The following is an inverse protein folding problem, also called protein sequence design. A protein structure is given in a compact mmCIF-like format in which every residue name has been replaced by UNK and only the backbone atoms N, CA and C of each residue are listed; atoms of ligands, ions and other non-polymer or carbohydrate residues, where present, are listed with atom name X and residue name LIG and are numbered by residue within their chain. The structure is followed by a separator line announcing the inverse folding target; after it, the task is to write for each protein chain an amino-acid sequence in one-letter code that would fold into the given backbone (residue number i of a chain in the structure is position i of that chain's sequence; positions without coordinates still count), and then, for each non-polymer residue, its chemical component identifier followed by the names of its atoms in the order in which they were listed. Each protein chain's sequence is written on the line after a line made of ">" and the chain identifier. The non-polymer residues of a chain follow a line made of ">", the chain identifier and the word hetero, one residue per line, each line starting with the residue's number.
data_IF_796666039975
#
_entry.id   IF_796666039975
#
_cell.length_a   1.000
_cell.length_b   1.000
_cell.length_c   1.000
_cell.angle_alpha   90.00
_cell.angle_beta   90.00
_cell.angle_gamma   90.00
#
_symmetry.space_group_name_H-M   'P 1'
#
loop_
_entity.id
_entity.type
_entity.pdbx_description
1 polymer ?
#
# COMPACT_ATOMS: atom_id res chain seq x y z
N UNK A 1 -12.20 8.15 14.32
CA UNK A 1 -11.19 7.27 13.49
C UNK A 1 -12.09 6.91 12.34
N UNK A 2 -13.04 6.36 12.20
CA UNK A 2 -13.94 6.02 11.06
C UNK A 2 -13.84 6.81 9.85
N UNK A 3 -14.24 8.17 10.32
CA UNK A 3 -13.97 9.58 9.39
C UNK A 3 -12.54 9.84 8.95
N UNK A 4 -11.43 9.35 9.03
CA UNK A 4 -10.00 9.73 8.75
C UNK A 4 -10.13 8.34 7.64
N UNK A 5 -10.07 7.38 8.06
CA UNK A 5 -10.51 6.04 7.00
C UNK A 5 -11.16 6.30 6.09
N UNK A 6 -12.39 6.93 6.02
CA UNK A 6 -13.09 7.23 4.89
C UNK A 6 -12.81 8.12 3.81
N UNK A 7 -12.09 9.53 4.71
CA UNK A 7 -11.38 10.03 4.01
C UNK A 7 -9.98 9.57 2.74
N UNK A 8 -9.47 9.02 3.70
CA UNK A 8 -8.70 7.85 3.05
C UNK A 8 -9.19 7.17 1.44
N UNK A 9 -10.17 6.46 2.25
CA UNK A 9 -10.79 5.85 0.81
C UNK A 9 -11.24 7.06 -0.25
N UNK A 10 -11.89 7.68 0.06
CA UNK A 10 -12.10 8.91 -0.72
C UNK A 10 -11.30 9.70 -1.38
N UNK A 11 -10.07 9.56 -0.73
CA UNK A 11 -8.86 10.25 -1.54
C UNK A 11 -8.07 9.40 -2.98
N UNK A 12 -8.46 8.19 -2.37
CA UNK A 12 -7.75 6.73 -3.05
C UNK A 12 -8.93 6.82 -4.29
N UNK A 13 -10.23 6.92 -4.18
CA UNK A 13 -10.90 6.71 -5.80
C UNK A 13 -10.74 8.46 -6.46
N UNK A 14 -10.53 9.47 -5.75
CA UNK A 14 -10.19 10.29 -6.46
C UNK A 14 -9.15 10.66 -6.94
N UNK A 15 -8.08 9.61 -6.45
CA UNK A 15 -6.66 9.49 -7.24
C UNK A 15 -6.80 8.61 -8.70
N UNK A 16 -7.73 7.88 -8.48
CA UNK A 16 -7.70 6.59 -9.72
C UNK A 16 -8.84 7.09 -10.08
N UNK A 17 -9.63 8.52 -10.16
CA UNK A 17 -10.55 8.63 -11.27
C UNK A 17 -9.62 10.09 -11.81
N UNK A 18 -8.45 10.18 -11.43
CA UNK A 18 -7.78 11.23 -12.20
C UNK A 18 -7.94 12.92 -11.53
N UNK A 19 -8.55 13.09 -10.26
CA UNK A 19 -8.70 14.25 -9.65
C UNK A 19 -8.19 14.55 -8.79
N UNK A 20 -6.63 14.74 -9.15
CA UNK A 20 -5.59 14.74 -8.04
C UNK A 20 -5.79 15.62 -7.41
N UNK A 21 -6.56 16.84 -7.61
CA UNK A 21 -6.36 18.38 -6.70
C UNK A 21 -7.33 17.69 -5.48
N UNK A 22 -8.50 16.95 -5.76
CA UNK A 22 -9.67 16.76 -4.96
C UNK A 22 -8.79 15.34 -3.96
N UNK A 23 -7.81 15.00 -4.24
CA UNK A 23 -7.12 13.65 -3.93
C UNK A 23 -6.14 14.39 -2.48
N UNK A 24 -5.28 15.54 -3.48
CA UNK A 24 -4.75 15.82 -2.15
C UNK A 24 -5.10 16.99 -1.05
N UNK A 25 -6.57 17.17 -1.37
CA UNK A 25 -7.31 18.03 -0.09
C UNK A 25 -7.78 16.86 1.08
N UNK A 26 -8.26 15.47 0.29
CA UNK A 26 -8.76 14.16 1.01
C UNK A 26 -7.09 14.11 2.00
N UNK A 27 -5.87 13.85 0.90
CA UNK A 27 -5.06 13.59 1.71
C UNK A 27 -4.45 14.36 2.90
N UNK A 28 -4.39 15.39 2.73
CA UNK A 28 -4.19 16.27 3.97
C UNK A 28 -5.21 16.47 4.67
N UNK A 29 -6.42 16.20 4.95
CA UNK A 29 -7.41 16.07 5.74
C UNK A 29 -7.40 14.49 6.62
N UNK A 30 -7.15 13.15 5.81
CA UNK A 30 -6.16 12.45 6.08
C UNK A 30 -5.21 12.27 7.70
N UNK A 31 -4.69 12.68 6.70
CA UNK A 31 -3.31 12.92 7.62
C UNK A 31 -3.88 13.53 9.27
N UNK A 32 -4.39 14.75 9.18
CA UNK A 32 -4.27 15.72 9.78
C UNK A 32 -5.45 14.77 11.25
N UNK A 33 -6.34 14.25 10.28
CA UNK A 33 -7.41 13.61 11.28
C UNK A 33 -7.15 12.41 12.15
N UNK A 34 -5.74 11.48 11.41
CA UNK A 34 -5.23 10.23 11.71
C UNK A 34 -4.05 9.89 12.70
N UNK A 35 -2.88 10.97 12.34
CA UNK A 35 -2.04 11.51 13.21
C UNK A 35 -2.19 11.47 14.72
N UNK A 36 -3.25 11.87 15.40
CA UNK A 36 -3.71 12.27 17.07
C UNK A 36 -3.81 10.57 17.66
N UNK A 37 -4.92 9.81 16.19
CA UNK A 37 -4.93 8.85 17.26
C UNK A 37 -4.22 7.65 16.72
N UNK A 38 -3.14 7.52 16.06
CA UNK A 38 -1.31 6.85 15.89
C UNK A 38 -0.82 7.66 17.29
N UNK A 39 -0.94 8.61 17.49
CA UNK A 39 -0.33 9.01 18.86
C UNK A 39 -0.97 8.08 20.34
N UNK A 40 -1.69 8.27 20.06
CA UNK A 40 -3.14 7.58 21.31
C UNK A 40 -2.58 5.92 21.16
N UNK A 41 -2.94 5.49 20.33
CA UNK A 41 -2.54 4.03 19.29
C UNK A 41 -1.33 3.93 18.63
N UNK A 42 0.12 3.76 19.05
CA UNK A 42 1.09 3.49 18.85
C UNK A 42 1.09 2.71 17.78
N UNK A 43 0.58 1.43 17.88
CA UNK A 43 0.84 0.09 17.87
C UNK A 43 -0.15 -0.56 16.65
N UNK A 44 -1.20 0.43 16.35
CA UNK A 44 -2.51 -0.20 15.35
C UNK A 44 -1.36 0.09 14.04
N UNK A 45 -1.66 -1.28 13.70
CA UNK A 45 -1.09 -1.22 11.93
C UNK A 45 -1.99 -0.60 11.15
N UNK A 46 -3.45 -1.03 11.32
CA UNK A 46 -4.24 -0.46 10.27
C UNK A 46 -3.67 1.11 10.25
N UNK A 47 -3.55 1.77 11.21
CA UNK A 47 -3.48 3.65 11.26
C UNK A 47 -2.01 3.42 10.60
N UNK A 48 -1.29 2.34 10.67
CA UNK A 48 0.30 3.10 10.44
C UNK A 48 0.31 2.69 8.65
N UNK A 49 -0.73 1.81 8.20
CA UNK A 49 -0.90 1.42 6.87
C UNK A 49 -1.26 2.84 5.89
N UNK A 50 -2.41 2.77 6.27
CA UNK A 50 -3.51 4.51 6.01
C UNK A 50 -2.76 5.32 6.04
N UNK A 51 -1.54 5.72 7.03
CA UNK A 51 -0.92 6.77 6.96
C UNK A 51 0.30 6.88 6.14
N UNK A 52 0.78 5.51 5.51
CA UNK A 52 1.73 5.69 4.52
C UNK A 52 1.28 5.59 3.53
N UNK A 53 0.53 5.16 2.91
CA UNK A 53 -0.35 5.52 1.64
C UNK A 53 -0.56 6.58 1.55
N UNK A 54 -1.06 7.54 2.66
CA UNK A 54 -1.44 9.00 2.43
C UNK A 54 -0.19 9.99 2.31
N UNK A 55 1.14 9.29 3.34
CA UNK A 55 2.01 9.98 2.69
C UNK A 55 2.50 10.25 1.11
N UNK A 56 2.64 9.00 0.70
CA UNK A 56 2.91 8.60 -0.99
C UNK A 56 1.85 9.27 -1.77
N UNK A 57 0.58 9.42 -1.53
CA UNK A 57 -0.68 10.23 -1.70
C UNK A 57 0.05 12.01 -1.83
N UNK A 58 0.67 12.40 -0.64
CA UNK A 58 1.27 13.60 -0.53
C UNK A 58 2.30 14.03 -1.03
N UNK A 59 2.90 12.74 -1.77
CA UNK A 59 4.61 13.27 -2.17
C UNK A 59 5.68 13.36 -1.50
N UNK A 60 5.26 12.18 -0.08
CA UNK A 60 6.28 12.38 1.09
C UNK A 60 6.84 10.90 1.45
N UNK A 61 7.47 10.74 -0.02
CA UNK A 61 8.70 9.36 0.06
C UNK A 61 9.05 9.00 1.65
N UNK A 62 9.21 9.61 2.11
CA UNK A 62 10.20 9.78 2.89
C UNK A 62 9.64 8.99 4.41
N UNK A 63 8.42 9.93 5.04
CA UNK A 63 7.39 9.30 5.58
C UNK A 63 6.55 8.30 5.63
N UNK A 64 6.41 7.76 4.25
CA UNK A 64 5.83 6.75 3.49
C UNK A 64 6.18 5.55 3.87
N UNK A 65 7.70 5.54 3.97
CA UNK A 65 8.53 4.12 4.03
C UNK A 65 8.72 4.19 5.37
N UNK A 66 8.63 4.99 5.95
CA UNK A 66 9.26 5.28 7.59
C UNK A 66 7.92 4.62 8.35
N UNK A 67 6.89 4.72 7.78
CA UNK A 67 5.03 4.37 8.50
C UNK A 67 5.55 2.77 7.63
N UNK A 68 6.10 2.61 7.08
CA UNK A 68 5.74 0.88 6.40
C UNK A 68 7.34 0.13 7.16
N UNK A 69 8.17 0.92 7.82
CA UNK A 69 9.10 -0.02 8.38
C UNK A 69 8.64 -0.20 9.45
N UNK A 70 8.04 0.46 10.56
CA UNK A 70 7.22 0.54 11.54
C UNK A 70 5.93 -0.48 11.22
N UNK A 71 5.05 -0.63 10.80
CA UNK A 71 4.14 -1.40 10.21
C UNK A 71 4.86 -3.00 10.31
N UNK A 72 5.25 -3.14 9.32
CA UNK A 72 6.33 -4.39 9.59
C UNK A 72 6.78 -4.83 10.90
N UNK A 73 7.44 -4.02 11.69
CA UNK A 73 7.79 -4.30 13.00
C UNK A 73 6.60 -4.52 13.81
N UNK A 74 5.72 -4.08 13.74
CA UNK A 74 4.31 -4.23 14.48
C UNK A 74 3.14 -5.48 14.05
N UNK A 75 3.39 -5.93 13.06
CA UNK A 75 2.76 -7.00 12.29
C UNK A 75 4.00 -7.65 11.83
N UNK A 76 4.79 -8.61 12.49
CA UNK A 76 5.72 -9.36 11.61
C UNK A 76 4.76 -10.42 11.20
N UNK A 77 5.47 -10.93 9.59
CA UNK A 77 4.37 -12.29 9.49
C UNK A 77 4.87 -13.33 10.33
N UNK A 78 6.01 -13.43 10.84
CA UNK A 78 6.17 -15.00 11.77
C UNK A 78 5.16 -14.82 13.07
N UNK A 79 4.39 -13.68 13.21
CA UNK A 79 3.62 -13.36 14.20
C UNK A 79 1.88 -13.78 14.21
N UNK A 80 1.79 -13.18 12.64
CA UNK A 80 0.42 -13.25 12.27
C UNK A 80 1.05 -13.29 10.49
N UNK A 81 0.40 -14.37 9.72
CA UNK A 81 0.60 -15.17 8.33
C UNK A 81 -0.18 -14.34 7.33
N UNK A 82 -1.76 -13.95 8.58
CA UNK A 82 -2.80 -13.77 6.93
C UNK A 82 -2.15 -12.10 7.38
N UNK A 83 -1.95 -11.11 8.61
CA UNK A 83 -2.23 -9.44 8.48
C UNK A 83 -0.62 -9.17 8.60
N UNK A 84 0.34 -9.85 8.12
CA UNK A 84 1.73 -9.55 8.50
C UNK A 84 2.41 -9.31 7.16
N UNK A 85 2.13 -10.39 5.99
CA UNK A 85 2.66 -9.91 4.65
C UNK A 85 1.81 -8.58 4.31
N UNK A 86 0.61 -8.02 4.67
CA UNK A 86 0.23 -6.58 4.44
C UNK A 86 0.90 -5.33 4.02
N UNK A 87 1.76 -5.31 4.97
CA UNK A 87 3.02 -4.22 5.46
C UNK A 87 3.57 -4.27 3.88
N UNK A 88 4.04 -5.40 2.95
CA UNK A 88 4.98 -5.56 2.55
C UNK A 88 4.82 -5.20 1.10
N UNK A 89 2.74 -5.60 0.81
CA UNK A 89 2.32 -4.76 -0.23
C UNK A 89 2.32 -3.55 -0.07
N UNK A 90 1.99 -2.96 1.01
CA UNK A 90 2.14 -1.26 0.91
C UNK A 90 3.46 -0.93 0.61
N UNK A 91 4.39 -1.60 0.82
CA UNK A 91 5.59 -1.97 0.43
C UNK A 91 5.88 -1.16 -1.09
N UNK A 92 5.19 -2.67 -1.74
CA UNK A 92 5.70 -2.90 -2.98
C UNK A 92 4.88 -1.97 -3.90
N UNK A 93 3.96 -1.33 -3.70
CA UNK A 93 3.25 -0.29 -4.04
C UNK A 93 3.39 0.86 -4.06
N UNK A 94 3.98 1.90 -2.65
CA UNK A 94 4.66 2.89 -2.51
C UNK A 94 6.34 2.85 -3.38
N UNK A 95 6.78 1.84 -3.53
CA UNK A 95 8.22 1.38 -4.23
C UNK A 95 8.13 1.22 -5.57
N UNK A 96 6.47 1.39 -6.03
CA UNK A 96 6.57 0.97 -7.91
C UNK A 96 6.21 2.65 -8.01
N UNK A 97 5.54 3.37 -7.28
CA UNK A 97 4.97 5.19 -7.35
C UNK A 97 6.00 6.09 -7.24
N UNK A 98 7.31 5.47 -6.31
CA UNK A 98 8.47 6.43 -6.00
C UNK A 98 9.39 6.19 -6.62
N UNK A 99 9.68 5.45 -8.00
CA UNK A 99 11.07 5.44 -8.49
C UNK A 99 12.11 4.07 -7.79
N UNK A 100 11.39 3.21 -7.22
CA UNK A 100 12.00 2.02 -6.66
C UNK A 100 12.10 0.66 -7.44
N UNK A 101 11.96 0.43 -8.55
CA UNK A 101 11.61 -0.86 -9.02
C UNK A 101 11.94 -2.27 -8.49
N UNK A 102 13.40 -1.73 -8.25
CA UNK A 102 13.90 -3.28 -7.54
C UNK A 102 13.41 -3.33 -6.12
N UNK A 103 13.02 -2.86 -5.07
CA UNK A 103 12.14 -3.19 -3.74
C UNK A 103 11.09 -3.39 -4.40
N UNK A 104 10.20 -2.66 -4.82
CA UNK A 104 8.67 -3.10 -5.37
C UNK A 104 9.03 -4.76 -6.02
N UNK A 105 10.03 -5.30 -7.42
CA UNK A 105 9.99 -6.27 -7.62
C UNK A 105 10.01 -7.27 -6.76
N UNK A 106 11.19 -7.00 -5.70
CA UNK A 106 11.49 -7.57 -4.57
C UNK A 106 10.15 -8.45 -3.52
N UNK A 107 9.32 -7.10 -3.25
CA UNK A 107 8.35 -7.11 -2.34
C UNK A 107 6.93 -7.97 -3.10
N UNK A 108 6.74 -8.03 -4.27
CA UNK A 108 5.85 -8.25 -5.46
C UNK A 108 6.26 -9.92 -5.87
N UNK A 109 7.45 -10.22 -5.48
CA UNK A 109 7.79 -11.39 -5.54
C UNK A 109 7.82 -12.83 -4.65
N UNK A 110 7.78 -11.66 -3.26
CA UNK A 110 7.81 -12.63 -1.87
C UNK A 110 5.65 -12.53 -1.80
N UNK A 111 5.02 -11.80 -2.24
CA UNK A 111 3.23 -11.63 -2.10
C UNK A 111 3.28 -12.72 -2.69
N UNK A 112 3.13 -13.04 -4.07
CA UNK A 112 2.27 -13.78 -5.03
C UNK A 112 2.46 -15.27 -4.83
N UNK A 113 3.20 -15.99 -4.28
CA UNK A 113 2.88 -17.41 -3.51
C UNK A 113 2.24 -17.15 -2.57
N UNK A 114 2.00 -16.13 -1.61
CA UNK A 114 1.67 -15.90 -0.25
C UNK A 114 -0.06 -16.08 -0.23
N UNK A 115 -0.53 -16.56 0.63
CA UNK A 115 -1.90 -16.01 0.82
C UNK A 115 -1.90 -15.20 2.01
N UNK A 116 -2.76 -14.33 1.79
CA UNK A 116 -2.71 -13.13 3.29
C UNK A 116 -4.07 -12.15 2.72
N UNK A 117 -4.40 -11.32 4.25
CA UNK A 117 -5.17 -10.41 3.83
C UNK A 117 -4.57 -8.84 3.45
N UNK A 118 -5.21 -8.67 2.10
CA UNK A 118 -5.00 -7.21 1.30
C UNK A 118 -4.88 -5.98 1.91
N UNK A 119 -3.69 -5.33 2.37
CA UNK A 119 -4.00 -3.96 2.75
C UNK A 119 -4.96 -2.98 2.11
N UNK A 120 -5.09 -3.61 0.99
CA UNK A 120 -6.33 -2.58 0.23
C UNK A 120 -7.48 -3.44 -0.12
N UNK A 121 -8.57 -2.74 -0.70
CA UNK A 121 -9.88 -3.58 -1.05
C UNK A 121 -10.75 -4.33 0.24
N UNK A 122 -10.39 -3.58 2.08
CA UNK A 122 -10.98 -4.66 2.99
C UNK A 122 -10.19 -5.62 3.48
N UNK A 123 -8.93 -5.99 3.33
CA UNK A 123 -8.41 -7.54 3.16
C UNK A 123 -8.90 -8.59 2.51
N UNK A 124 -10.03 -8.17 1.44
CA UNK A 124 -10.60 -9.37 0.99
C UNK A 124 -9.82 -10.07 0.10
N UNK A 125 -8.81 -9.53 -1.39
CA UNK A 125 -8.28 -10.30 -2.00
C UNK A 125 -6.67 -9.84 -1.96
N UNK A 126 -6.00 -11.39 -1.73
CA UNK A 126 -3.93 -10.89 -2.31
C UNK A 126 -4.36 -10.27 -3.27
N UNK A 127 -2.93 -9.51 -3.76
CA UNK A 127 -2.15 -9.86 -5.09
C UNK A 127 -2.27 -10.79 -5.93
N UNK A 128 -2.86 -10.83 -6.95
CA UNK A 128 -2.59 -11.95 -8.03
C UNK A 128 -2.12 -11.38 -9.50
N UNK A 129 -1.22 -11.91 -10.58
CA UNK A 129 -0.58 -11.32 -11.36
C UNK A 129 -1.65 -10.98 -12.02
N UNK A 130 -3.06 -11.64 -12.02
CA UNK A 130 -4.28 -10.01 -12.64
C UNK A 130 -3.98 -8.76 -12.29
N UNK A 131 -4.22 -9.04 -11.13
CA UNK A 131 -4.30 -7.69 -10.32
C UNK A 131 -3.00 -6.80 -10.27
N UNK A 132 -1.69 -7.45 -10.95
CA UNK A 132 -0.65 -6.85 -11.02
C UNK A 132 -1.01 -6.11 -12.67
N UNK A 133 -1.45 -6.77 -13.47
CA UNK A 133 -1.53 -6.34 -14.96
C UNK A 133 -2.72 -4.87 -14.52
N UNK A 134 -4.03 -4.85 -13.60
CA UNK A 134 -4.73 -4.29 -14.22
C UNK A 134 -4.65 -3.05 -13.31
N UNK A 135 -3.93 -2.89 -12.42
CA UNK A 135 -3.62 -1.91 -10.89
C UNK A 135 -2.51 -0.92 -11.42
N UNK A 136 -3.27 0.20 -11.88
CA UNK A 136 -2.91 1.54 -12.07
C UNK A 136 -1.27 1.77 -11.36
N UNK A 137 -1.13 1.57 -9.49
CA UNK A 137 -0.09 1.99 -8.86
C UNK A 137 0.97 0.78 -9.21
N UNK A 138 0.67 -0.01 -10.38
CA UNK A 138 1.99 -0.75 -10.95
C UNK A 138 2.18 -0.07 -12.59
N UNK A 139 1.96 1.01 -12.83
CA UNK A 139 1.82 1.23 -14.33
C UNK A 139 3.27 1.97 -14.41
N UNK A 140 4.32 2.27 -13.31
CA UNK A 140 5.95 2.63 -13.39
C UNK A 140 6.42 1.76 -13.94
N UNK A 141 6.42 0.42 -13.54
CA UNK A 141 6.89 -0.66 -13.73
C UNK A 141 6.50 -1.74 -14.92
N UNK A 142 5.49 -1.68 -15.73
CA UNK A 142 5.24 -2.07 -17.12
C UNK A 142 6.01 -2.13 -18.02
N UNK A 143 7.51 -1.85 -17.87
CA UNK A 143 8.27 -1.97 -19.06
C UNK A 143 9.49 -2.72 -18.24
N UNK A 144 9.36 -2.88 -17.02
CA UNK A 144 10.19 -3.88 -16.50
C UNK A 144 9.93 -5.33 -16.83
N UNK A 145 11.06 -5.80 -17.77
CA UNK A 145 10.87 -7.48 -17.78
C UNK A 145 11.23 -8.27 -16.33
N UNK A 146 11.18 -7.85 -15.56
CA UNK A 146 10.92 -8.54 -14.28
C UNK A 146 9.75 -8.78 -13.55
N UNK A 147 8.97 -7.53 -13.94
CA UNK A 147 7.38 -6.97 -13.26
C UNK A 147 6.48 -7.82 -14.75
N UNK A 148 7.22 -7.76 -15.75
CA UNK A 148 6.41 -8.62 -16.51
C UNK A 148 6.44 -10.40 -16.40
N UNK A 149 7.20 -10.81 -16.24
CA UNK A 149 7.11 -12.24 -16.15
C UNK A 149 6.68 -12.32 -14.21
N UNK A 150 6.18 -11.55 -13.58
CA UNK A 150 5.14 -11.53 -12.50
C UNK A 150 3.58 -11.16 -12.93
N UNK A 151 3.45 -10.73 -14.11
CA UNK A 151 2.27 -10.89 -14.04
C UNK A 151 1.57 -11.81 -14.80
N UNK A 152 2.88 -12.81 -15.51
CA UNK A 152 1.95 -14.27 -16.26
C UNK A 152 2.00 -15.12 -15.24
N UNK A 153 0.45 -15.69 -15.48
CA UNK A 153 0.05 -16.93 -14.83
C UNK A 153 1.05 -17.79 -15.25
N UNK A 154 0.88 -18.60 -13.73
CA UNK A 154 2.04 -19.91 -13.67
C UNK A 154 0.82 -20.85 -14.24
N UNK A 155 1.15 -21.61 -15.42
CA UNK A 155 0.63 -22.74 -16.04
C UNK A 155 0.08 -24.06 -14.51
N UNK A 156 -1.58 -23.90 -14.81
CA UNK A 156 -1.67 -24.95 -13.30
C UNK A 156 -1.11 -26.54 -13.59
#
# INVERSE_FOLDING_TARGET
>A
YFNGELRFWLGWAQEVAGNHAAAQESWRQTRSELEPFLKEQPENYSLIGDLALTNLGLGDKAAAFKLIEREIAAVPIEKDTLDGPAPTEILGRVAAQTGEPDRAIAALQKLLPTPYESALLGGSVPLTPALLRLDPMFDPLRNDPRFQKLCEEKPK
#
